data_IF_199701788414
#
_entry.id   IF_199701788414
#
_cell.length_a   1.000
_cell.length_b   1.000
_cell.length_c   1.000
_cell.angle_alpha   90.00
_cell.angle_beta   90.00
_cell.angle_gamma   90.00
#
_symmetry.space_group_name_H-M   'P 1'
#
loop_
_entity.id
_entity.type
_entity.pdbx_description
1 polymer ?
#
# COMPACT_ATOMS: atom_id res chain seq x y z
N UNK A 1 -6.40 17.03 8.92
CA UNK A 1 -7.51 17.13 8.58
C UNK A 1 -7.04 17.99 7.16
N UNK A 2 -6.80 19.31 7.08
CA UNK A 2 -6.56 19.89 5.83
C UNK A 2 -6.57 19.21 4.55
N UNK A 3 -5.42 18.35 4.48
CA UNK A 3 -4.96 17.62 3.42
C UNK A 3 -6.57 16.52 3.32
N UNK A 4 -7.07 16.00 3.74
CA UNK A 4 -8.46 14.61 3.77
C UNK A 4 -9.38 16.00 2.86
N UNK A 5 -9.67 16.83 3.54
CA UNK A 5 -10.73 17.65 3.30
C UNK A 5 -10.60 18.43 1.83
N UNK A 6 -9.34 18.66 1.75
CA UNK A 6 -8.96 19.24 0.04
C UNK A 6 -9.32 18.31 -0.57
N UNK A 7 -8.60 16.65 -0.14
CA UNK A 7 -8.93 15.52 -1.10
C UNK A 7 -10.44 15.32 -1.11
N UNK A 8 -11.08 15.34 -0.43
CA UNK A 8 -12.57 15.15 -0.77
C UNK A 8 -13.37 16.24 -1.24
N UNK A 9 -12.73 17.55 -1.32
CA UNK A 9 -12.94 18.44 -1.99
C UNK A 9 -12.89 18.27 -3.81
N UNK A 10 -11.90 17.64 -3.71
CA UNK A 10 -11.49 17.30 -5.40
C UNK A 10 -12.34 16.38 -6.22
N UNK A 11 -12.22 15.01 -5.12
CA UNK A 11 -13.55 14.20 -5.82
C UNK A 11 -14.94 14.75 -5.66
N UNK A 12 -15.37 15.52 -4.85
CA UNK A 12 -16.73 15.79 -5.16
C UNK A 12 -16.58 16.33 -5.97
N UNK A 13 -16.11 17.35 -6.62
CA UNK A 13 -16.13 18.30 -8.14
C UNK A 13 -15.79 17.44 -8.85
N UNK A 14 -14.40 16.62 -8.70
CA UNK A 14 -14.44 16.03 -10.21
C UNK A 14 -15.75 14.58 -10.82
N UNK A 15 -16.57 14.20 -9.37
CA UNK A 15 -17.79 13.26 -9.68
C UNK A 15 -18.83 14.23 -9.62
N UNK A 16 -18.76 15.45 -9.81
CA UNK A 16 -20.05 16.13 -9.72
C UNK A 16 -21.31 15.79 -8.40
N UNK A 17 -20.44 15.44 -7.04
CA UNK A 17 -21.33 14.63 -6.58
C UNK A 17 -22.46 13.59 -6.18
N UNK A 18 -21.81 12.95 -7.53
CA UNK A 18 -22.63 11.47 -8.32
C UNK A 18 -22.44 10.49 -6.93
N UNK A 19 -22.63 10.29 -5.75
CA UNK A 19 -22.77 9.56 -4.44
C UNK A 19 -22.56 7.96 -4.94
N UNK A 20 -23.41 7.36 -6.93
CA UNK A 20 -23.14 6.17 -7.12
C UNK A 20 -21.90 5.94 -7.24
N UNK A 21 -21.02 6.79 -7.77
CA UNK A 21 -19.56 6.81 -8.43
C UNK A 21 -18.62 6.88 -7.34
N UNK A 22 -19.07 7.82 -6.19
CA UNK A 22 -18.06 7.70 -5.00
C UNK A 22 -17.88 6.39 -4.14
N UNK A 23 -18.91 6.00 -3.92
CA UNK A 23 -19.29 4.34 -3.27
C UNK A 23 -19.07 3.39 -4.03
N UNK A 24 -18.57 3.64 -5.11
CA UNK A 24 -18.00 2.52 -6.28
C UNK A 24 -16.24 2.62 -5.91
N UNK A 25 -15.97 3.97 -6.07
CA UNK A 25 -14.57 3.62 -5.77
C UNK A 25 -14.16 3.47 -4.12
N UNK A 26 -14.57 4.41 -3.25
CA UNK A 26 -14.69 3.49 -1.89
C UNK A 26 -14.41 2.26 -1.74
N UNK A 27 -15.83 1.64 -2.28
CA UNK A 27 -15.94 -0.12 -2.56
C UNK A 27 -14.95 -0.74 -2.97
N UNK A 28 -14.14 -0.43 -4.37
CA UNK A 28 -13.23 -0.87 -4.65
C UNK A 28 -11.79 -0.60 -3.40
N UNK A 29 -11.46 0.21 -3.33
CA UNK A 29 -10.43 0.94 -2.36
C UNK A 29 -10.47 -0.12 -1.30
N UNK A 30 -11.89 -0.48 -0.29
CA UNK A 30 -11.48 -1.23 0.44
C UNK A 30 -11.74 -2.53 0.44
N UNK A 31 -11.69 -2.98 -0.97
CA UNK A 31 -11.79 -4.43 -0.82
C UNK A 31 -9.83 -5.09 -1.85
N UNK A 32 -9.37 -3.99 -2.13
CA UNK A 32 -8.46 -4.10 -2.75
C UNK A 32 -7.02 -4.12 -1.26
N UNK A 33 -7.58 -3.22 -0.24
CA UNK A 33 -6.56 -3.50 0.97
C UNK A 33 -7.11 -4.43 1.83
N UNK A 34 -8.27 -5.15 1.64
CA UNK A 34 -8.13 -6.33 2.04
C UNK A 34 -7.80 -6.80 1.60
N UNK A 35 -8.02 -7.69 0.11
CA UNK A 35 -6.84 -8.29 -0.41
C UNK A 35 -5.89 -8.70 -0.38
N UNK A 36 -5.51 -7.46 -0.12
CA UNK A 36 -3.92 -7.13 0.18
C UNK A 36 -3.55 -7.33 1.27
N UNK A 37 -3.76 -7.19 2.32
CA UNK A 37 -4.09 -7.57 3.79
C UNK A 37 -4.18 -8.82 4.24
N UNK A 38 -5.11 -9.71 3.17
CA UNK A 38 -5.33 -10.86 3.75
C UNK A 38 -4.05 -11.86 3.14
N UNK A 39 -4.02 -11.21 1.43
CA UNK A 39 -2.55 -11.78 1.11
C UNK A 39 -1.36 -11.88 1.89
N UNK A 40 -0.57 -10.81 2.20
CA UNK A 40 0.15 -9.92 3.68
C UNK A 40 -0.09 -11.04 4.28
N UNK A 41 -0.80 -11.21 5.14
CA UNK A 41 -1.16 -12.41 6.47
C UNK A 41 -0.53 -13.55 6.05
N UNK A 42 -1.64 -14.03 4.95
CA UNK A 42 -0.91 -15.42 4.19
C UNK A 42 0.67 -15.57 4.28
N UNK A 43 0.78 -14.77 3.37
CA UNK A 43 3.00 -14.38 3.46
C UNK A 43 3.47 -14.31 4.65
N UNK A 44 2.66 -13.78 5.67
CA UNK A 44 3.21 -13.43 6.72
C UNK A 44 3.14 -14.81 7.53
N UNK A 45 2.26 -15.22 7.94
CA UNK A 45 2.09 -16.81 8.57
C UNK A 45 3.29 -17.95 7.69
N UNK A 46 3.13 -17.52 6.48
CA UNK A 46 3.55 -18.65 5.88
C UNK A 46 5.38 -18.58 6.21
N UNK A 47 5.88 -17.48 6.32
CA UNK A 47 7.15 -17.15 6.65
C UNK A 47 7.74 -17.34 8.10
N UNK A 48 6.42 -17.17 8.96
CA UNK A 48 6.90 -17.78 10.52
C UNK A 48 6.85 -18.79 11.05
N UNK A 49 5.62 -19.80 9.88
CA UNK A 49 6.30 -21.54 9.71
C UNK A 49 7.00 -22.25 9.46
N UNK A 50 7.98 -21.55 9.29
CA UNK A 50 8.79 -22.27 8.57
C UNK A 50 10.06 -21.81 9.69
N UNK A 51 9.91 -21.08 10.63
CA UNK A 51 10.84 -20.60 11.53
C UNK A 51 10.34 -21.31 12.73
N UNK A 52 8.82 -21.39 13.07
CA UNK A 52 8.62 -22.40 14.58
C UNK A 52 8.79 -23.66 14.56
N UNK A 53 9.79 -23.98 15.56
CA UNK A 53 10.22 -25.06 16.29
C UNK A 53 8.85 -25.64 17.27
N UNK A 54 8.19 -24.92 17.42
CA UNK A 54 6.95 -25.69 18.66
C UNK A 54 5.97 -25.82 17.75
N UNK A 55 5.76 -27.09 18.04
CA UNK A 55 4.08 -27.59 17.45
C UNK A 55 3.01 -26.69 17.93
N UNK A 56 2.47 -26.49 19.00
CA UNK A 56 1.62 -25.79 19.80
C UNK A 56 1.01 -24.70 18.80
N UNK A 57 1.95 -23.41 18.72
CA UNK A 57 2.80 -22.62 17.71
C UNK A 57 1.90 -22.55 16.75
N UNK A 58 2.84 -23.73 16.02
CA UNK A 58 2.39 -24.02 14.41
C UNK A 58 1.27 -23.96 14.10
N UNK A 59 0.53 -25.30 14.87
CA UNK A 59 -1.26 -25.28 14.81
C UNK A 59 -2.11 -23.93 14.86
N UNK A 60 -1.91 -23.06 15.65
CA UNK A 60 -2.57 -21.83 15.90
C UNK A 60 -1.94 -21.48 15.00
N UNK A 61 -0.85 -21.13 14.23
CA UNK A 61 -0.43 -20.72 12.72
C UNK A 61 -1.60 -20.70 11.56
N UNK A 62 -1.00 -22.33 11.61
CA UNK A 62 -2.06 -22.86 10.13
C UNK A 62 -3.67 -22.76 10.66
N UNK A 63 -3.95 -22.88 11.55
CA UNK A 63 -5.58 -21.98 11.96
C UNK A 63 -5.97 -20.88 11.07
N UNK A 64 -4.39 -20.29 11.41
CA UNK A 64 -4.81 -18.60 11.72
C UNK A 64 -4.61 -18.12 9.67
N UNK A 65 -3.50 -19.07 9.33
CA UNK A 65 -3.54 -18.78 7.80
C UNK A 65 -4.91 -19.51 7.13
N UNK A 66 -5.25 -20.71 7.42
CA UNK A 66 -6.16 -21.20 6.78
C UNK A 66 -7.38 -20.15 6.78
N UNK A 67 -7.95 -19.28 8.18
CA UNK A 67 -8.90 -18.53 7.92
C UNK A 67 -8.77 -16.79 7.26
N UNK A 68 -7.13 -16.71 7.06
CA UNK A 68 -7.24 -15.82 6.03
C UNK A 68 -6.93 -16.03 4.98
N UNK A 69 -6.72 -17.13 4.38
CA UNK A 69 -6.99 -18.12 2.73
C UNK A 69 -8.42 -17.92 2.60
N UNK A 70 -9.29 -18.45 3.45
CA UNK A 70 -10.71 -18.08 3.32
C UNK A 70 -11.66 -16.74 3.05
N UNK A 71 -10.73 -15.92 3.69
CA UNK A 71 -11.09 -14.21 3.67
C UNK A 71 -10.55 -13.76 2.36
N UNK A 72 -9.26 -14.24 2.13
CA UNK A 72 -8.55 -14.15 1.12
C UNK A 72 -9.56 -14.20 -0.33
N UNK A 73 -9.58 -15.21 -0.22
CA UNK A 73 -10.97 -16.38 -1.42
C UNK A 73 -12.33 -15.68 -1.75
N UNK A 74 -12.53 -14.90 -0.74
CA UNK A 74 -13.85 -14.27 0.05
C UNK A 74 -13.61 -13.01 -0.95
N UNK A 75 -12.90 -12.02 -0.17
CA UNK A 75 -12.51 -10.64 -0.77
C UNK A 75 -12.31 -10.58 -2.28
N UNK A 76 -11.01 -11.44 -2.66
CA UNK A 76 -10.87 -11.76 -4.03
C UNK A 76 -12.36 -11.87 -5.20
N UNK A 77 -12.93 -12.76 -4.58
CA UNK A 77 -14.26 -12.91 -5.49
C UNK A 77 -15.14 -11.81 -5.61
N UNK A 78 -15.32 -10.94 -4.39
CA UNK A 78 -16.32 -9.87 -4.10
C UNK A 78 -15.47 -8.67 -5.37
N UNK A 79 -14.14 -8.66 -5.24
CA UNK A 79 -13.35 -7.41 -6.07
C UNK A 79 -13.36 -7.96 -7.47
N UNK A 80 -13.48 -9.49 -7.48
CA UNK A 80 -13.45 -10.04 -9.18
C UNK A 80 -15.11 -9.29 -10.04
N UNK A 81 -16.09 -10.27 -9.17
CA UNK A 81 -17.75 -9.76 -9.15
C UNK A 81 -17.73 -7.96 -9.52
N UNK A 82 -17.12 -6.76 -8.57
CA UNK A 82 -17.07 -6.08 -8.86
C UNK A 82 -16.88 -5.24 -10.20
N UNK A 83 -15.35 -5.71 -10.02
CA UNK A 83 -15.07 -5.42 -11.89
C UNK A 83 -15.57 -5.77 -12.83
N UNK A 84 -16.06 -7.30 -12.83
CA UNK A 84 -16.90 -7.59 -13.86
C UNK A 84 -18.36 -6.71 -13.79
N UNK A 85 -18.98 -6.42 -13.24
CA UNK A 85 -20.31 -5.90 -12.77
C UNK A 85 -20.57 -4.27 -13.21
N UNK A 86 -19.73 -3.84 -12.73
CA UNK A 86 -19.28 -2.21 -13.33
C UNK A 86 -18.60 -2.22 -14.40
N UNK A 87 -18.21 -3.09 -15.04
CA UNK A 87 -17.84 -3.01 -16.74
C UNK A 87 -18.87 -2.73 -17.55
N UNK A 88 -20.17 -3.85 -17.37
CA UNK A 88 -21.42 -3.83 -17.96
C UNK A 88 -22.10 -2.80 -17.72
N UNK A 89 -21.89 -1.99 -16.50
CA UNK A 89 -22.91 -0.69 -15.91
C UNK A 89 -22.22 0.38 -17.00
N UNK A 90 -21.08 0.72 -17.48
CA UNK A 90 -21.18 1.81 -17.98
C UNK A 90 -20.19 2.74 -16.77
N UNK A 91 -19.76 2.13 -15.29
CA UNK A 91 -18.93 3.06 -14.64
C UNK A 91 -17.22 2.72 -14.35
N UNK A 92 -17.17 2.50 -15.65
CA UNK A 92 -16.04 2.07 -15.79
C UNK A 92 -14.89 3.34 -15.53
N UNK A 93 -15.23 4.73 -15.33
CA UNK A 93 -14.55 5.76 -15.00
C UNK A 93 -14.46 5.75 -13.57
N UNK A 94 -15.03 5.34 -13.06
CA UNK A 94 -14.52 5.20 -11.79
C UNK A 94 -13.12 3.87 -10.57
N UNK A 95 -13.27 3.38 -11.88
CA UNK A 95 -12.19 2.38 -11.89
C UNK A 95 -11.02 2.76 -12.69
N UNK A 96 -11.15 3.63 -13.58
CA UNK A 96 -9.96 3.76 -14.01
C UNK A 96 -9.39 5.16 -13.19
N UNK A 97 -10.18 5.69 -12.44
CA UNK A 97 -9.71 7.12 -11.55
C UNK A 97 -9.36 5.91 -10.36
N UNK A 98 -9.53 5.30 -9.84
CA UNK A 98 -8.92 4.23 -8.84
C UNK A 98 -7.22 3.78 -9.28
N UNK A 99 -7.38 3.90 -10.16
CA UNK A 99 -6.43 2.77 -11.36
C UNK A 99 -5.32 3.72 -11.19
N UNK A 100 -5.43 5.06 -11.43
CA UNK A 100 -5.06 6.41 -11.82
C UNK A 100 -4.14 6.91 -10.61
N UNK A 101 -5.07 6.73 -9.09
CA UNK A 101 -4.81 7.34 -7.85
C UNK A 101 -3.91 6.16 -7.23
N UNK A 102 -3.98 4.64 -7.95
CA UNK A 102 -2.92 3.53 -7.82
C UNK A 102 -1.49 3.61 -8.00
N UNK A 103 -2.14 4.39 -9.08
CA UNK A 103 -0.22 4.79 -9.57
C UNK A 103 0.67 5.54 -9.31
N UNK A 104 0.01 6.80 -9.08
CA UNK A 104 0.16 8.23 -7.98
C UNK A 104 0.70 7.17 -6.93
N UNK A 105 0.15 6.92 -6.17
CA UNK A 105 0.57 6.25 -5.25
C UNK A 105 2.12 5.61 -5.29
N UNK A 106 1.65 4.75 -6.05
CA UNK A 106 2.92 3.72 -6.63
C UNK A 106 4.04 4.20 -7.06
N UNK A 107 4.03 5.65 -7.57
CA UNK A 107 4.70 6.37 -8.07
C UNK A 107 5.48 7.28 -6.88
N UNK A 108 5.38 7.60 -5.61
CA UNK A 108 5.37 8.41 -4.73
C UNK A 108 6.17 7.39 -3.72
N UNK A 109 5.51 6.34 -3.61
CA UNK A 109 6.21 5.28 -3.32
C UNK A 109 7.98 4.61 -4.24
N UNK A 110 7.94 4.62 -5.29
CA UNK A 110 8.74 4.46 -6.24
C UNK A 110 10.20 5.77 -5.75
N UNK A 111 9.81 6.99 -6.01
CA UNK A 111 9.75 8.43 -5.61
C UNK A 111 11.28 8.23 -4.35
N UNK A 112 10.41 7.78 -3.48
CA UNK A 112 11.00 7.84 -1.96
C UNK A 112 11.80 6.27 -2.20
N UNK A 113 11.90 5.23 -2.89
CA UNK A 113 13.04 4.39 -2.87
C UNK A 113 14.08 4.67 -3.36
N UNK A 114 13.91 5.18 -4.61
CA UNK A 114 15.29 6.04 -5.01
C UNK A 114 15.81 6.86 -4.06
N UNK A 115 15.16 7.86 -3.48
CA UNK A 115 15.62 9.23 -2.95
C UNK A 115 16.62 8.11 -1.67
N UNK A 116 15.82 7.03 -1.12
CA UNK A 116 16.44 6.21 -0.46
C UNK A 116 17.91 5.54 -0.97
N UNK A 117 17.86 5.06 -2.14
CA UNK A 117 19.25 4.45 -2.62
C UNK A 117 19.84 6.14 -2.72
N UNK A 118 19.66 6.85 -3.16
CA UNK A 118 20.46 8.23 -3.17
C UNK A 118 21.07 8.37 -1.77
N UNK A 119 20.53 8.57 -0.91
CA UNK A 119 20.70 8.66 0.03
C UNK A 119 21.86 7.48 1.21
N UNK A 120 20.99 6.50 0.67
CA UNK A 120 22.37 5.53 1.24
C UNK A 120 23.41 5.47 0.84
N UNK A 121 24.50 6.48 1.87
CA UNK A 121 25.92 6.40 1.26
C UNK A 121 26.41 4.88 1.85
N UNK A 122 27.35 4.57 0.23
CA UNK A 122 28.56 3.87 0.08
C UNK A 122 28.87 3.56 1.34
N UNK A 123 28.95 2.42 2.00
CA UNK A 123 29.82 2.26 3.17
C UNK A 123 31.51 1.68 2.47
N UNK A 124 31.27 1.96 1.49
CA UNK A 124 32.65 1.58 0.32
C UNK A 124 33.46 3.22 0.11
N UNK A 125 32.84 4.43 0.90
CA UNK A 125 33.41 5.54 1.08
C UNK A 125 34.63 5.41 1.73
N UNK A 126 35.19 5.23 1.13
CA UNK A 126 36.78 4.72 2.24
C UNK A 126 37.21 6.43 2.49
N UNK A 127 37.84 6.45 3.85
CA UNK A 127 37.25 8.17 4.56
C UNK A 127 37.71 9.07 3.23
N UNK A 128 37.22 9.79 3.30
CA UNK A 128 37.43 10.94 2.45
C UNK A 128 38.47 12.04 3.00
N UNK A 129 39.45 12.07 2.40
CA UNK A 129 40.49 12.50 3.57
C UNK A 129 40.05 13.17 4.79
N UNK A 130 40.27 13.14 6.05
CA UNK A 130 40.10 14.37 7.20
C UNK A 130 40.76 15.37 6.47
N UNK A 131 39.40 16.22 7.25
CA UNK A 131 39.82 17.74 6.77
C UNK A 131 40.78 18.72 7.52
N UNK A 132 42.19 19.00 6.16
CA UNK A 132 43.32 18.94 7.21
C UNK A 132 43.70 20.44 8.24
N UNK A 133 42.82 21.14 8.10
CA UNK A 133 41.86 22.19 9.00
C UNK A 133 40.97 22.73 9.10
N UNK A 134 40.52 22.62 10.34
CA UNK A 134 39.18 22.54 10.57
C UNK A 134 39.56 24.12 11.61
N UNK A 135 39.02 25.17 10.25
CA UNK A 135 39.03 26.33 11.01
C UNK A 135 37.63 26.51 11.94
N UNK A 136 37.33 26.53 13.41
CA UNK A 136 36.65 27.17 14.27
C UNK A 136 36.04 28.37 14.19
N UNK A 137 35.39 28.71 13.93
CA UNK A 137 34.99 30.51 13.66
C UNK A 137 33.74 30.83 15.60
N UNK A 138 34.64 31.25 16.42
CA UNK A 138 34.36 31.23 17.27
C UNK A 138 33.74 32.76 17.55
N UNK A 139 32.01 32.75 17.41
CA UNK A 139 31.81 34.25 17.47
C UNK A 139 31.38 34.30 18.85
N UNK A 140 32.05 35.53 19.35
CA UNK A 140 31.86 35.75 20.81
C UNK A 140 30.38 37.13 20.58
#
# INVERSE_FOLDING_TARGET
>A
MIALAAGALVLILAFNADVTKLIQLYIVGVFISFTMSQLGMIRHWGRELKLAKDKTLRRRMLKSRSINMVGFGMTALVLTIVLITKFQQGAWIALLAMFILFLIMWSIRAHYDNVAKELAVDEDSSPRALPSRVHAVLLV
#
